data_IF_647616531703
#
_entry.id   IF_647616531703
#
_cell.length_a   1.000
_cell.length_b   1.000
_cell.length_c   1.000
_cell.angle_alpha   90.00
_cell.angle_beta   90.00
_cell.angle_gamma   90.00
#
_symmetry.space_group_name_H-M   'P 1'
#
loop_
_entity.id
_entity.type
_entity.pdbx_description
1 polymer ?
#
# COMPACT_ATOMS: atom_id res chain seq x y z
N UNK A 1 -20.30 0.89 -0.09
CA UNK A 1 -19.20 0.26 -0.73
C UNK A 1 -19.44 -0.47 -1.82
N UNK A 2 -17.71 -0.67 -2.13
CA UNK A 2 -17.53 -1.96 -2.96
C UNK A 2 -17.06 -3.05 -2.82
N UNK A 3 -17.17 -3.21 -1.36
CA UNK A 3 -16.46 -4.63 -0.54
C UNK A 3 -15.41 -3.78 0.66
N UNK A 4 -15.64 -4.70 1.52
CA UNK A 4 -14.54 -4.54 2.74
C UNK A 4 -12.94 -5.03 2.51
N UNK A 5 -12.23 -3.54 2.86
CA UNK A 5 -11.09 -4.10 2.38
C UNK A 5 -9.95 -3.54 3.89
N UNK A 6 -8.96 -4.59 4.36
CA UNK A 6 -8.19 -4.24 5.29
C UNK A 6 -6.94 -3.92 5.34
N UNK A 7 -6.26 -3.35 5.66
CA UNK A 7 -4.86 -2.11 5.01
C UNK A 7 -3.96 -2.90 5.98
N UNK A 8 -3.03 -3.67 5.58
CA UNK A 8 -1.59 -4.36 6.86
C UNK A 8 -1.68 -3.16 7.64
N UNK A 9 -1.48 -1.61 7.21
CA UNK A 9 -1.02 -0.52 8.07
C UNK A 9 -1.99 0.56 8.39
N UNK A 10 -2.20 1.12 9.03
CA UNK A 10 -3.05 2.46 9.05
C UNK A 10 -2.05 3.59 9.44
N UNK A 11 -2.03 4.68 9.02
CA UNK A 11 -1.02 4.98 9.42
C UNK A 11 -1.07 6.77 9.37
N UNK A 12 -1.01 7.34 10.61
CA UNK A 12 -1.31 8.83 10.66
C UNK A 12 0.02 10.03 10.50
N UNK A 13 -0.52 10.68 9.74
CA UNK A 13 0.66 11.79 9.82
C UNK A 13 -0.75 13.04 10.47
N UNK A 14 0.42 13.11 11.67
CA UNK A 14 -1.04 14.23 13.14
C UNK A 14 0.01 15.65 12.58
N UNK A 15 0.88 15.86 12.03
CA UNK A 15 1.26 17.18 11.25
C UNK A 15 0.34 17.39 10.15
N UNK A 16 0.09 16.78 9.28
CA UNK A 16 -0.56 16.98 8.28
C UNK A 16 -2.43 16.69 8.23
N UNK A 17 -2.88 15.61 9.86
CA UNK A 17 -4.12 15.25 10.15
C UNK A 17 -4.63 14.30 9.20
N UNK A 18 -3.71 13.63 8.63
CA UNK A 18 -4.09 13.00 7.61
C UNK A 18 -3.44 11.43 7.42
N UNK A 19 -5.00 10.74 7.08
CA UNK A 19 -4.29 9.36 7.29
C UNK A 19 -4.43 8.58 5.66
N UNK A 20 -3.44 7.38 5.88
CA UNK A 20 -3.06 6.88 5.06
C UNK A 20 -3.04 5.29 5.32
N UNK A 21 -3.50 4.81 4.05
CA UNK A 21 -3.47 2.93 4.08
C UNK A 21 -2.10 2.48 3.51
N UNK A 22 -1.88 1.40 4.00
CA UNK A 22 -0.06 0.82 3.37
C UNK A 22 -0.53 -0.50 3.53
N UNK A 23 -0.39 -0.90 2.17
CA UNK A 23 -0.48 -2.54 2.02
C UNK A 23 0.79 -2.81 1.48
N UNK A 24 1.57 -3.75 2.12
CA UNK A 24 2.73 -4.69 1.45
C UNK A 24 2.44 -6.30 0.77
N UNK A 25 2.96 -6.08 -0.53
CA UNK A 25 2.43 -6.68 -1.46
C UNK A 25 3.66 -7.66 -1.48
N UNK A 26 4.28 -8.78 -0.59
CA UNK A 26 4.96 -9.26 -0.33
C UNK A 26 5.59 -10.87 -1.39
N UNK A 27 4.37 -10.68 -2.26
CA UNK A 27 4.70 -12.11 -3.11
C UNK A 27 3.94 -11.82 -4.60
N UNK A 28 4.69 -10.95 -4.72
CA UNK A 28 4.08 -10.80 -6.39
C UNK A 28 4.65 -11.18 -7.44
N UNK A 29 5.56 -12.58 -7.33
CA UNK A 29 6.15 -13.78 -7.71
C UNK A 29 5.12 -14.77 -7.80
N UNK A 30 4.57 -14.87 -7.40
CA UNK A 30 3.06 -16.24 -7.14
C UNK A 30 2.08 -15.07 -7.74
N UNK A 31 1.60 -15.95 -8.99
CA UNK A 31 0.57 -15.44 -9.83
C UNK A 31 -0.91 -15.64 -8.98
N UNK A 32 -1.11 -16.17 -8.10
CA UNK A 32 -2.69 -16.69 -7.58
C UNK A 32 -2.73 -15.00 -6.42
N UNK A 33 -1.65 -14.81 -5.93
CA UNK A 33 -1.25 -13.78 -4.76
C UNK A 33 -1.49 -12.78 -5.72
N UNK A 34 -0.67 -12.28 -6.68
CA UNK A 34 -0.68 -11.13 -7.91
C UNK A 34 -1.86 -10.99 -8.03
N UNK A 35 -2.80 -11.28 -8.67
CA UNK A 35 -4.37 -11.60 -9.27
C UNK A 35 -5.16 -11.24 -7.65
N UNK A 36 -5.21 -11.76 -6.76
CA UNK A 36 -5.27 -11.25 -5.72
C UNK A 36 -5.61 -9.52 -4.91
N UNK A 37 -3.86 -9.52 -5.38
CA UNK A 37 -3.68 -8.20 -4.51
C UNK A 37 -4.15 -7.20 -5.44
N UNK A 38 -4.14 -6.95 -7.21
CA UNK A 38 -4.47 -6.16 -7.88
C UNK A 38 -5.98 -5.84 -7.88
N UNK A 39 -6.92 -6.95 -7.49
CA UNK A 39 -8.34 -6.89 -7.05
C UNK A 39 -8.55 -6.24 -6.16
N UNK A 40 -7.50 -6.63 -4.76
CA UNK A 40 -7.83 -5.61 -3.76
C UNK A 40 -7.56 -4.25 -3.69
N UNK A 41 -6.16 -3.65 -4.72
CA UNK A 41 -6.15 -2.81 -4.95
C UNK A 41 -7.16 -1.46 -5.96
N UNK A 42 -7.87 -2.52 -6.59
CA UNK A 42 -9.30 -2.10 -7.14
C UNK A 42 -9.96 -1.78 -6.52
N UNK A 43 -10.26 -2.66 -5.55
CA UNK A 43 -11.52 -2.21 -4.76
C UNK A 43 -11.22 -1.21 -3.86
N UNK A 44 -9.85 -0.85 -3.36
CA UNK A 44 -9.75 0.48 -3.02
C UNK A 44 -9.58 1.50 -3.56
N UNK A 45 -9.65 1.72 -4.82
CA UNK A 45 -10.10 2.52 -6.18
C UNK A 45 -11.31 2.84 -5.98
N UNK A 46 -12.21 2.12 -5.77
CA UNK A 46 -13.53 1.68 -6.17
C UNK A 46 -14.34 2.78 -4.94
N UNK A 47 -13.24 2.44 -3.57
CA UNK A 47 -14.40 3.20 -2.29
C UNK A 47 -13.51 4.51 -2.41
N UNK A 48 -12.43 5.19 -3.32
CA UNK A 48 -12.16 6.70 -3.52
C UNK A 48 -10.75 6.74 -3.23
N UNK A 49 -9.97 5.63 -2.79
CA UNK A 49 -8.56 5.90 -2.37
C UNK A 49 -7.73 5.77 -3.88
N UNK A 50 -6.83 6.78 -3.51
CA UNK A 50 -5.76 6.87 -4.98
C UNK A 50 -4.53 6.97 -4.45
N UNK A 51 -3.76 5.45 -4.99
CA UNK A 51 -2.07 5.34 -4.80
C UNK A 51 -1.89 6.56 -5.14
N UNK A 52 -0.86 6.74 -4.18
CA UNK A 52 0.44 8.36 -4.17
C UNK A 52 -0.80 9.13 -3.50
N UNK A 53 -1.59 9.09 -2.85
CA UNK A 53 -2.39 10.18 -2.29
C UNK A 53 -2.42 9.63 -0.88
N UNK A 54 -3.31 8.79 -0.76
CA UNK A 54 -3.80 8.06 0.58
C UNK A 54 -3.46 6.37 0.77
N UNK A 55 -3.03 5.78 -0.22
CA UNK A 55 -3.25 4.66 -0.30
C UNK A 55 -1.46 4.00 -0.79
N UNK A 56 -0.42 3.90 -0.09
CA UNK A 56 0.94 3.44 0.02
C UNK A 56 0.86 2.09 -0.71
N UNK A 57 1.80 2.04 -1.21
CA UNK A 57 1.78 0.56 -1.77
C UNK A 57 3.34 0.02 -1.95
N UNK A 58 3.73 -1.11 -1.30
CA UNK A 58 5.31 -1.56 -1.59
C UNK A 58 5.16 -2.78 -1.99
N UNK A 59 6.08 -3.07 -2.73
CA UNK A 59 6.11 -4.58 -3.65
C UNK A 59 7.35 -5.30 -3.26
N UNK A 60 7.39 -6.86 -2.92
CA UNK A 60 8.50 -7.33 -2.97
C UNK A 60 8.20 -8.73 -4.01
N UNK A 61 8.81 -9.29 -4.02
CA UNK A 61 9.12 -11.11 -4.67
C UNK A 61 10.38 -11.52 -4.02
N UNK A 62 10.12 -12.78 -4.65
CA UNK A 62 11.21 -13.59 -3.94
C UNK A 62 12.92 -13.34 -4.45
N UNK A 63 13.13 -12.61 -5.16
CA UNK A 63 14.27 -12.15 -5.81
C UNK A 63 14.70 -10.39 -5.81
N UNK A 64 13.43 -10.01 -5.60
CA UNK A 64 13.17 -8.51 -5.76
C UNK A 64 13.33 -7.88 -3.89
N UNK A 65 13.74 -8.41 -2.87
CA UNK A 65 12.93 -7.53 -1.88
C UNK A 65 13.15 -6.18 -1.65
N UNK A 66 12.06 -5.91 -0.55
CA UNK A 66 11.95 -4.09 -0.52
C UNK A 66 13.30 -3.47 0.37
N UNK A 67 13.76 -2.69 -0.26
CA UNK A 67 14.81 -2.27 0.49
C UNK A 67 14.46 -0.74 1.95
N UNK A 68 15.66 -0.99 2.62
CA UNK A 68 15.41 0.35 3.34
C UNK A 68 15.28 1.33 2.81
N UNK A 69 15.63 2.01 1.66
CA UNK A 69 15.85 3.40 1.47
C UNK A 69 14.52 3.36 0.46
N UNK A 70 13.81 2.63 -0.17
CA UNK A 70 12.28 2.47 -0.28
C UNK A 70 11.62 2.83 0.48
N UNK A 71 11.36 2.34 1.91
CA UNK A 71 10.81 2.75 3.24
C UNK A 71 11.26 3.71 3.32
N UNK A 72 11.91 4.33 3.38
CA UNK A 72 12.88 5.51 4.16
C UNK A 72 11.77 6.45 3.04
N UNK A 73 12.42 6.29 1.70
CA UNK A 73 11.45 7.59 0.84
C UNK A 73 9.67 7.78 1.17
N UNK A 74 9.29 6.35 1.27
CA UNK A 74 7.91 6.58 1.74
C UNK A 74 7.69 7.40 3.08
N UNK A 75 8.59 7.03 3.87
CA UNK A 75 8.64 7.95 5.32
C UNK A 75 8.84 9.45 5.12
N UNK A 76 9.60 9.90 4.47
CA UNK A 76 9.67 11.07 4.20
C UNK A 76 8.99 11.81 3.32
N UNK A 77 8.47 11.25 2.17
CA UNK A 77 7.56 11.48 1.34
C UNK A 77 5.82 11.44 2.05
N UNK A 78 5.20 10.95 2.82
CA UNK A 78 4.22 10.84 3.43
C UNK A 78 3.92 11.19 4.77
N UNK A 79 4.65 10.48 5.55
CA UNK A 79 4.87 10.51 7.02
C UNK A 79 5.48 12.20 7.85
N UNK A 80 6.33 12.29 7.00
CA UNK A 80 6.71 13.85 7.43
C UNK A 80 6.30 14.90 7.05
#
# INVERSE_FOLDING_TARGET
>A
GFGKVYPDFTVLNKRKKKEFYWEHLGMMDDPVYAEKAMKKIRTYEQNGYCVGLDLILTFESKNVPISQKQISNIIESFLK
#
